data_IF_766892218753
#
_entry.id   IF_766892218753
#
_cell.length_a   1.000
_cell.length_b   1.000
_cell.length_c   1.000
_cell.angle_alpha   90.00
_cell.angle_beta   90.00
_cell.angle_gamma   90.00
#
_symmetry.space_group_name_H-M   'P 1'
#
loop_
_entity.id
_entity.type
_entity.pdbx_description
1 polymer ?
#
# COMPACT_ATOMS: atom_id res chain seq x y z
N UNK A 1 -2.04 -7.52 9.49
CA UNK A 1 -2.43 -6.60 9.46
C UNK A 1 -3.60 -5.97 9.88
N UNK A 2 -4.42 -4.45 10.19
CA UNK A 2 -5.27 -4.11 10.37
C UNK A 2 -7.22 -4.59 10.34
N UNK A 3 -6.89 -5.69 10.31
CA UNK A 3 -8.45 -6.81 10.16
C UNK A 3 -8.67 -6.78 8.67
N UNK A 4 -8.00 -6.54 7.89
CA UNK A 4 -8.74 -6.87 6.52
C UNK A 4 -7.63 -8.18 5.72
N UNK A 5 -8.29 -9.30 5.57
CA UNK A 5 -8.34 -10.18 5.14
C UNK A 5 -7.17 -9.81 3.61
N UNK A 6 -5.97 -10.42 3.49
CA UNK A 6 -5.23 -9.52 2.31
C UNK A 6 -4.09 -11.23 1.89
N UNK A 7 -3.97 -11.77 0.96
CA UNK A 7 -2.82 -12.48 0.59
C UNK A 7 -1.55 -12.28 1.07
N UNK A 8 -0.47 -13.03 2.04
CA UNK A 8 0.53 -12.65 1.95
C UNK A 8 1.50 -11.93 0.88
N UNK A 9 2.06 -10.90 1.17
CA UNK A 9 3.22 -9.99 0.51
C UNK A 9 3.61 -10.85 -0.94
N UNK A 10 4.33 -11.89 -0.91
CA UNK A 10 4.78 -12.56 -1.91
C UNK A 10 3.83 -13.03 -3.19
N UNK A 11 2.70 -13.21 -2.43
CA UNK A 11 1.17 -13.62 -3.66
C UNK A 11 0.85 -12.46 -4.04
N UNK A 12 1.52 -11.30 -3.89
CA UNK A 12 0.86 -9.59 -4.66
C UNK A 12 1.51 -9.84 -5.91
N UNK A 13 0.86 -9.69 -7.08
CA UNK A 13 1.56 -9.40 -7.98
C UNK A 13 2.72 -8.04 -8.36
N UNK A 14 1.73 -7.11 -7.49
CA UNK A 14 2.49 -5.77 -7.56
C UNK A 14 3.34 -5.35 -6.45
N UNK A 15 3.71 -6.83 -5.24
CA UNK A 15 4.58 -6.65 -4.86
C UNK A 15 5.81 -7.04 -5.27
N UNK A 16 5.88 -7.83 -6.58
CA UNK A 16 7.35 -7.73 -7.19
C UNK A 16 7.02 -7.36 -8.38
N UNK A 17 6.38 -7.37 -9.38
CA UNK A 17 6.38 -6.43 -10.43
C UNK A 17 5.89 -5.15 -10.70
N UNK A 18 6.72 -4.33 -11.90
CA UNK A 18 6.12 -3.25 -12.17
C UNK A 18 5.08 -2.70 -13.15
N UNK A 19 4.37 -1.77 -13.30
CA UNK A 19 3.40 -1.96 -14.42
C UNK A 19 3.01 -2.47 -15.68
N UNK A 20 4.38 -2.21 -16.11
CA UNK A 20 4.73 -2.80 -17.47
C UNK A 20 5.01 -4.51 -17.55
N UNK A 21 5.49 -4.69 -16.38
CA UNK A 21 5.32 -6.39 -16.22
C UNK A 21 4.21 -7.10 -16.14
N UNK A 22 3.15 -6.21 -15.26
CA UNK A 22 1.92 -6.80 -14.99
C UNK A 22 1.48 -6.65 -16.06
N UNK A 23 1.03 -5.78 -16.63
CA UNK A 23 0.25 -5.27 -18.01
C UNK A 23 0.79 -6.61 -19.62
N UNK A 24 1.66 -6.96 -19.59
CA UNK A 24 2.10 -8.09 -20.71
C UNK A 24 2.04 -9.41 -19.69
N UNK A 25 2.07 -9.47 -17.80
CA UNK A 25 1.66 -10.55 -17.47
C UNK A 25 0.32 -11.03 -17.49
N UNK A 26 -0.58 -10.45 -17.77
CA UNK A 26 -2.12 -10.33 -17.49
C UNK A 26 -2.29 -10.61 -19.09
N UNK A 27 -1.65 -9.89 -19.93
CA UNK A 27 -2.25 -9.78 -21.57
C UNK A 27 -2.84 -8.60 -22.11
N UNK A 28 -2.79 -7.66 -21.48
CA UNK A 28 -3.43 -6.45 -22.00
C UNK A 28 -2.79 -5.58 -22.53
N UNK A 29 -3.18 -4.66 -23.20
CA UNK A 29 -2.64 -3.45 -24.40
C UNK A 29 -2.35 -2.56 -23.39
N UNK A 30 -2.98 -2.06 -22.59
CA UNK A 30 -2.39 -0.97 -21.39
C UNK A 30 -2.82 -1.19 -19.66
N UNK A 31 -2.21 -0.77 -18.86
CA UNK A 31 -2.47 -0.82 -17.35
C UNK A 31 -2.08 0.57 -17.12
N UNK A 32 -2.95 1.18 -16.28
CA UNK A 32 -2.85 2.03 -15.11
C UNK A 32 -3.05 1.68 -13.64
N UNK A 33 -2.79 2.78 -12.55
CA UNK A 33 -2.90 2.47 -11.54
C UNK A 33 -3.95 3.75 -11.20
N UNK A 34 -4.86 3.98 -10.20
CA UNK A 34 -4.71 5.26 -9.49
C UNK A 34 -4.42 5.71 -8.74
N UNK A 35 -3.64 7.11 -9.05
CA UNK A 35 -2.76 7.73 -8.29
C UNK A 35 -3.02 7.51 -6.44
N UNK A 36 -2.12 7.77 -5.84
CA UNK A 36 -2.39 7.80 -4.04
C UNK A 36 -3.37 8.86 -4.13
N UNK A 37 -3.21 10.34 -4.72
CA UNK A 37 -3.72 11.71 -4.61
C UNK A 37 -5.40 11.73 -5.20
N UNK A 38 -5.12 10.53 -6.57
CA UNK A 38 -6.47 10.62 -7.39
C UNK A 38 -7.57 9.58 -6.52
N UNK A 39 -6.97 8.58 -5.53
CA UNK A 39 -7.84 7.95 -4.55
C UNK A 39 -8.44 8.83 -3.44
N UNK A 40 -7.55 9.74 -2.99
CA UNK A 40 -8.37 10.88 -1.81
C UNK A 40 -8.76 11.58 -2.37
N UNK A 41 -8.54 11.70 -3.33
CA UNK A 41 -9.86 13.14 -4.41
C UNK A 41 -11.13 12.38 -4.62
N UNK A 42 -11.00 11.05 -4.59
CA UNK A 42 -12.08 10.58 -5.32
C UNK A 42 -12.92 10.39 -3.79
N UNK A 43 -12.43 10.62 -2.99
CA UNK A 43 -13.34 10.31 -1.58
C UNK A 43 -13.44 11.41 -0.54
N UNK A 44 -13.54 12.63 -1.58
CA UNK A 44 -13.89 14.20 -1.45
C UNK A 44 -12.81 14.74 -0.52
N UNK A 45 -11.63 14.23 -0.90
CA UNK A 45 -10.21 15.03 0.14
C UNK A 45 -9.33 15.64 -0.89
N UNK A 46 -9.00 17.07 -0.40
CA UNK A 46 -7.84 17.32 -1.36
C UNK A 46 -7.08 16.50 -1.61
N UNK A 47 -6.06 16.05 -1.24
CA UNK A 47 -5.32 15.43 -1.21
C UNK A 47 -4.48 14.23 -0.05
N UNK A 48 -3.69 13.01 -0.03
CA UNK A 48 -2.96 13.00 1.49
C UNK A 48 -1.79 13.59 1.63
N UNK A 49 -2.30 13.93 3.38
CA UNK A 49 -1.25 14.32 3.91
C UNK A 49 -0.25 13.23 4.17
N UNK A 50 0.55 13.61 3.85
CA UNK A 50 2.12 13.11 4.30
C UNK A 50 2.63 12.62 5.77
N UNK A 51 2.40 13.68 6.59
CA UNK A 51 2.64 13.26 7.91
C UNK A 51 1.97 12.80 8.76
N UNK A 52 0.26 13.18 8.37
CA UNK A 52 -0.71 12.70 9.37
C UNK A 52 -1.80 11.90 7.83
N UNK A 53 -1.90 11.36 7.75
CA UNK A 53 -3.24 10.43 6.02
C UNK A 53 -4.33 10.24 6.84
N UNK A 54 -5.52 10.85 6.08
CA UNK A 54 -6.82 11.27 6.50
C UNK A 54 -7.54 9.15 7.03
N UNK A 55 -6.63 8.38 6.04
CA UNK A 55 -6.97 7.41 5.65
C UNK A 55 -6.28 6.29 5.86
N UNK A 56 -6.24 5.03 6.48
CA UNK A 56 -5.33 3.66 6.27
C UNK A 56 -5.23 3.30 4.91
N UNK A 57 -4.17 4.00 4.21
CA UNK A 57 -3.49 3.77 2.80
C UNK A 57 -2.68 2.81 2.52
N UNK A 58 -2.07 1.96 4.03
CA UNK A 58 -0.76 1.39 4.22
C UNK A 58 -0.77 0.23 3.28
N UNK A 59 -2.09 -0.80 2.44
CA UNK A 59 -1.93 -1.73 1.56
C UNK A 59 -1.27 -1.29 0.56
N UNK A 60 -1.12 -0.16 -0.11
CA UNK A 60 -0.37 0.60 -1.54
C UNK A 60 0.47 1.36 -0.73
N UNK A 61 0.51 2.19 0.06
CA UNK A 61 2.06 3.19 0.71
C UNK A 61 3.12 2.55 1.36
N UNK A 62 2.45 1.46 1.67
CA UNK A 62 3.49 0.44 3.19
C UNK A 62 3.25 1.30 4.10
N UNK A 63 3.21 2.45 4.21
CA UNK A 63 3.36 3.50 5.61
C UNK A 63 2.39 3.44 6.87
N UNK A 64 2.34 2.13 7.28
CA UNK A 64 1.48 2.16 9.09
C UNK A 64 1.41 3.27 10.18
N UNK A 65 0.40 3.91 10.27
CA UNK A 65 0.58 5.23 11.18
C UNK A 65 0.49 4.74 12.59
N UNK A 66 0.21 3.21 13.12
CA UNK A 66 0.36 2.52 14.05
C UNK A 66 1.11 1.69 13.53
N UNK A 67 2.22 0.86 14.52
CA UNK A 67 3.11 0.07 14.33
C UNK A 67 2.44 -1.58 14.35
N UNK A 68 1.94 -2.56 12.82
CA UNK A 68 1.25 -3.62 13.00
C UNK A 68 2.12 -4.58 14.11
N UNK A 69 1.78 -5.10 15.06
CA UNK A 69 1.58 -6.06 15.95
C UNK A 69 2.05 -7.16 15.35
N UNK A 70 3.65 -7.77 15.41
CA UNK A 70 4.32 -8.80 14.15
C UNK A 70 3.59 -10.11 15.28
N UNK A 71 3.02 -10.98 14.39
CA UNK A 71 2.63 -12.42 14.97
C UNK A 71 3.93 -13.31 15.54
N UNK A 72 4.66 -12.63 15.53
CA UNK A 72 6.06 -13.10 16.30
C UNK A 72 6.13 -12.36 17.93
N UNK A 73 5.18 -11.36 18.39
CA UNK A 73 5.12 -11.36 19.67
C UNK A 73 6.46 -10.30 19.98
N UNK A 74 7.16 -9.72 19.01
CA UNK A 74 8.49 -8.91 18.89
C UNK A 74 7.56 -7.22 18.38
N UNK A 75 7.38 -6.28 19.07
CA UNK A 75 7.69 -4.62 18.48
C UNK A 75 9.25 -4.27 18.71
N UNK A 76 8.88 -4.39 17.09
CA UNK A 76 10.25 -3.70 16.20
C UNK A 76 10.44 -2.22 17.08
N UNK A 77 11.46 -1.91 18.38
CA UNK A 77 11.69 -0.78 18.13
C UNK A 77 12.04 -0.23 17.16
N UNK A 78 11.69 1.01 16.85
CA UNK A 78 11.55 1.90 15.65
C UNK A 78 13.44 1.52 14.71
N UNK A 79 13.03 1.51 13.82
CA UNK A 79 13.71 1.76 12.46
C UNK A 79 12.97 2.21 11.69
N UNK A 80 12.55 3.96 12.00
CA UNK A 80 12.45 4.51 10.88
C UNK A 80 14.22 5.06 10.22
N UNK A 81 14.99 4.64 9.67
CA UNK A 81 15.55 5.00 8.82
C UNK A 81 15.14 5.90 7.87
N UNK A 82 15.65 7.11 7.68
CA UNK A 82 15.47 7.87 6.11
C UNK A 82 15.64 7.04 5.08
#
# INVERSE_FOLDING_TARGET
FYGVDTPDRDKLIAASMDTTAIAKHIGVDSLAFISIDGLYRALDETGRDPNAPQYCDACFTGDYPIEPRRSDGKSTKGIVSK
#
